data_IF_674234879714
#
_entry.id   IF_674234879714
#
_cell.length_a   1.000
_cell.length_b   1.000
_cell.length_c   1.000
_cell.angle_alpha   90.00
_cell.angle_beta   90.00
_cell.angle_gamma   90.00
#
_symmetry.space_group_name_H-M   'P 1'
#
loop_
_entity.id
_entity.type
_entity.pdbx_description
1 polymer ?
#
# COMPACT_ATOMS: atom_id res chain seq x y z
N UNK A 1 -0.59 16.18 -10.01
CA UNK A 1 0.28 15.58 -8.97
C UNK A 1 -0.51 15.56 -7.72
N UNK A 2 -0.95 16.25 -6.78
CA UNK A 2 -1.65 15.97 -5.67
C UNK A 2 -2.90 15.80 -5.75
N UNK A 3 -3.92 15.79 -7.01
CA UNK A 3 -5.44 15.51 -6.59
C UNK A 3 -4.97 14.20 -7.70
N UNK A 4 -3.93 13.45 -8.26
CA UNK A 4 -4.08 13.04 -9.30
C UNK A 4 -3.76 11.70 -7.49
N UNK A 5 -2.85 12.01 -6.89
CA UNK A 5 -2.32 10.59 -5.65
C UNK A 5 -3.97 10.65 -4.71
N UNK A 6 -4.98 11.87 -4.79
CA UNK A 6 -6.01 11.33 -3.99
C UNK A 6 -7.13 10.83 -4.61
N UNK A 7 -7.04 10.95 -5.77
CA UNK A 7 -8.05 10.64 -6.91
C UNK A 7 -7.74 8.84 -6.93
N UNK A 8 -6.67 8.46 -6.90
CA UNK A 8 -5.64 7.19 -6.70
C UNK A 8 -6.28 6.56 -5.12
N UNK A 9 -5.92 7.24 -4.57
CA UNK A 9 -6.24 6.71 -3.03
C UNK A 9 -7.56 6.25 -3.04
N UNK A 10 -8.25 7.32 -3.67
CA UNK A 10 -9.91 7.02 -3.30
C UNK A 10 -10.36 5.81 -4.29
N UNK A 11 -9.70 5.77 -5.28
CA UNK A 11 -9.64 4.54 -6.46
C UNK A 11 -9.30 3.16 -6.19
N UNK A 12 -7.87 3.16 -5.63
CA UNK A 12 -7.24 2.04 -4.81
C UNK A 12 -8.56 1.53 -3.49
N UNK A 13 -8.92 2.70 -2.93
CA UNK A 13 -9.53 2.46 -1.49
C UNK A 13 -10.71 1.39 -2.07
N UNK A 14 -11.74 2.19 -3.04
CA UNK A 14 -13.12 1.31 -3.57
C UNK A 14 -12.60 0.27 -4.23
N UNK A 15 -11.73 0.20 -4.77
CA UNK A 15 -11.00 -1.68 -5.62
C UNK A 15 -10.97 -2.59 -4.41
N UNK A 16 -10.25 -1.93 -3.25
CA UNK A 16 -10.33 -3.30 -2.55
C UNK A 16 -11.39 -3.12 -1.76
N UNK A 17 -12.41 -2.50 -1.46
CA UNK A 17 -13.78 -2.41 -0.85
C UNK A 17 -14.61 -3.38 -1.55
N UNK A 18 -14.65 -3.04 -2.95
CA UNK A 18 -15.79 -3.86 -3.79
C UNK A 18 -14.89 -5.49 -3.93
N UNK A 19 -13.37 -5.85 -3.83
CA UNK A 19 -13.14 -6.96 -3.94
C UNK A 19 -13.23 -7.72 -2.66
N UNK A 20 -13.93 -7.06 -1.64
CA UNK A 20 -14.22 -7.25 -0.05
C UNK A 20 -15.56 -7.67 -0.35
N UNK A 21 -16.42 -7.18 -0.87
CA UNK A 21 -18.17 -7.62 -0.64
C UNK A 21 -18.82 -8.04 -2.30
N UNK A 22 -17.26 -8.28 -3.48
CA UNK A 22 -18.20 -8.96 -4.57
C UNK A 22 -16.81 -9.72 -5.13
N UNK A 23 -17.05 -10.67 -5.36
CA UNK A 23 -16.35 -11.33 -6.60
C UNK A 23 -16.25 -10.43 -8.07
N UNK A 24 -15.21 -10.06 -8.12
CA UNK A 24 -14.78 -8.85 -9.19
C UNK A 24 -13.97 -9.24 -10.32
N UNK A 25 -14.18 -10.16 -11.20
CA UNK A 25 -13.02 -10.48 -12.56
C UNK A 25 -12.21 -9.30 -12.51
N UNK A 26 -11.19 -9.76 -13.01
CA UNK A 26 -9.91 -8.66 -12.92
C UNK A 26 -9.76 -7.52 -12.16
N UNK A 27 -10.26 -7.63 -10.63
CA UNK A 27 -10.09 -6.70 -9.70
C UNK A 27 -8.36 -6.67 -9.21
N UNK A 28 -7.40 -7.84 -9.20
CA UNK A 28 -6.34 -7.89 -8.84
C UNK A 28 -5.19 -7.26 -9.77
N UNK A 29 -6.02 -6.97 -11.31
CA UNK A 29 -5.31 -6.66 -12.28
C UNK A 29 -5.49 -4.53 -12.22
N UNK A 30 -7.00 -5.05 -12.42
CA UNK A 30 -7.27 -3.72 -11.97
C UNK A 30 -6.74 -2.19 -11.18
N UNK A 31 -6.41 -3.39 -9.63
CA UNK A 31 -5.81 -2.60 -8.59
C UNK A 31 -4.44 -2.51 -8.52
N UNK A 32 -3.81 -3.54 -9.23
CA UNK A 32 -2.33 -3.49 -9.18
C UNK A 32 -1.86 -2.58 -10.36
N UNK A 33 -2.33 -2.36 -11.19
CA UNK A 33 -1.99 -1.05 -12.07
C UNK A 33 -2.37 0.42 -11.24
N UNK A 34 -3.64 0.12 -10.27
CA UNK A 34 -3.69 1.43 -9.82
C UNK A 34 -2.56 1.68 -8.57
N UNK A 35 -2.36 1.10 -8.34
CA UNK A 35 -1.32 0.98 -7.48
C UNK A 35 0.08 1.31 -7.79
N UNK A 36 0.20 0.79 -9.12
CA UNK A 36 1.75 1.24 -10.04
C UNK A 36 1.74 2.23 -10.18
N UNK A 37 0.79 3.24 -10.49
CA UNK A 37 0.79 4.62 -10.59
C UNK A 37 1.22 5.32 -9.47
N UNK A 38 0.48 4.61 -8.20
CA UNK A 38 0.68 5.64 -7.31
C UNK A 38 2.11 5.54 -6.73
N UNK A 39 2.61 4.02 -6.55
CA UNK A 39 4.32 4.04 -6.53
C UNK A 39 4.98 4.41 -7.14
N UNK A 40 4.66 4.74 -8.77
CA UNK A 40 5.40 5.86 -9.33
C UNK A 40 5.53 7.34 -8.92
N UNK A 41 4.56 7.85 -8.60
CA UNK A 41 3.86 8.91 -8.00
C UNK A 41 4.76 9.09 -6.96
N UNK A 42 4.89 8.41 -6.29
CA UNK A 42 5.78 8.33 -4.66
C UNK A 42 7.07 8.47 -5.06
N UNK A 43 7.66 7.33 -5.59
CA UNK A 43 9.18 6.92 -5.67
C UNK A 43 9.73 7.64 -7.17
N UNK A 44 9.32 8.55 -8.15
CA UNK A 44 9.54 9.29 -9.05
C UNK A 44 9.70 10.38 -8.87
N UNK A 45 8.20 10.93 -8.53
CA UNK A 45 7.33 12.18 -8.14
C UNK A 45 7.56 12.49 -6.94
N UNK A 46 7.64 11.71 -5.71
CA UNK A 46 7.75 12.66 -4.03
C UNK A 46 8.70 13.51 -4.03
N UNK A 47 9.97 14.19 -4.38
CA UNK A 47 10.17 15.31 -4.40
C UNK A 47 9.28 16.74 -4.75
N UNK A 48 8.79 16.40 -5.82
CA UNK A 48 7.81 17.33 -6.09
C UNK A 48 6.82 17.57 -5.67
N UNK A 49 6.34 16.14 -5.91
CA UNK A 49 4.43 16.28 -5.21
C UNK A 49 4.77 16.53 -3.65
N UNK A 50 5.91 16.18 -2.89
CA UNK A 50 5.38 16.58 -1.20
C UNK A 50 5.81 18.24 -1.61
N UNK A 51 7.18 19.08 -2.17
CA UNK A 51 7.10 20.32 -2.46
C UNK A 51 6.18 21.10 -3.40
N UNK A 52 5.35 20.69 -3.57
CA UNK A 52 4.06 20.98 -4.65
C UNK A 52 4.43 21.38 -6.29
N UNK A 53 5.84 21.16 -6.42
CA UNK A 53 6.53 21.44 -7.61
C UNK A 53 5.70 21.25 -8.45
N UNK A 54 4.97 21.96 -9.91
CA UNK A 54 4.53 21.06 -11.03
C UNK A 54 4.97 21.23 -11.89
N UNK A 55 4.45 19.23 -12.22
CA UNK A 55 5.10 18.50 -13.58
C UNK A 55 6.29 19.09 -14.69
N UNK A 56 5.15 20.57 -14.96
CA UNK A 56 5.65 20.90 -16.47
C UNK A 56 7.11 22.11 -16.03
N UNK A 57 7.03 22.59 -14.68
CA UNK A 57 8.20 23.64 -14.39
C UNK A 57 9.42 22.62 -13.34
N UNK A 58 9.38 20.72 -13.81
CA UNK A 58 10.34 20.09 -13.10
C UNK A 58 11.90 20.48 -13.64
N UNK A 59 12.26 20.74 -14.79
CA UNK A 59 13.28 21.40 -15.42
C UNK A 59 13.67 22.86 -15.39
N UNK A 60 12.83 23.64 -14.40
CA UNK A 60 12.98 25.39 -14.51
C UNK A 60 13.71 25.09 -12.73
N UNK A 61 14.94 25.98 -12.73
CA UNK A 61 15.60 26.22 -11.75
C UNK A 61 14.81 27.23 -10.83
N UNK A 62 13.72 28.37 -10.90
CA UNK A 62 12.95 28.51 -10.31
C UNK A 62 11.63 27.70 -9.52
N UNK A 63 11.45 26.97 -10.16
CA UNK A 63 10.63 26.16 -9.52
C UNK A 63 11.20 25.17 -7.85
N UNK A 64 12.42 25.49 -7.71
CA UNK A 64 13.17 25.22 -6.15
C UNK A 64 13.41 26.23 -5.91
N UNK A 65 13.21 27.37 -6.27
CA UNK A 65 13.40 28.81 -5.20
C UNK A 65 12.57 28.28 -3.79
N UNK A 66 13.16 28.45 -2.74
CA UNK A 66 12.42 28.54 -1.14
C UNK A 66 12.76 26.82 -0.59
N UNK A 67 13.28 25.91 -1.46
CA UNK A 67 12.74 24.62 -1.33
C UNK A 67 14.69 24.27 -0.56
N UNK A 68 14.95 23.68 0.65
CA UNK A 68 15.92 23.26 0.40
C UNK A 68 16.57 22.13 0.30
N UNK A 69 17.40 22.07 0.39
CA UNK A 69 18.42 20.74 0.24
C UNK A 69 17.75 19.63 0.86
N UNK A 70 18.03 19.60 2.42
CA UNK A 70 17.61 18.44 2.89
C UNK A 70 16.37 18.45 3.01
N UNK A 71 15.36 18.97 2.90
CA UNK A 71 13.70 18.62 2.70
C UNK A 71 13.59 18.32 1.21
N UNK A 72 14.30 18.38 -0.31
CA UNK A 72 14.47 17.56 -1.09
C UNK A 72 14.92 16.04 -0.37
N UNK A 73 15.74 15.94 0.12
CA UNK A 73 16.68 14.82 0.37
C UNK A 73 15.40 14.40 1.35
N UNK A 74 15.11 14.86 2.51
CA UNK A 74 13.97 14.06 3.18
C UNK A 74 12.27 13.95 2.24
N UNK A 75 11.89 14.55 1.42
CA UNK A 75 11.17 14.13 0.69
C UNK A 75 11.16 13.02 -0.52
N UNK A 76 12.45 12.37 -0.69
CA UNK A 76 13.15 11.70 -1.51
C UNK A 76 12.49 10.45 -0.68
N UNK A 77 13.10 10.78 0.35
CA UNK A 77 13.77 9.37 1.25
C UNK A 77 11.70 9.20 2.03
N UNK A 78 10.88 10.12 1.94
CA UNK A 78 9.66 9.78 2.47
C UNK A 78 9.08 8.98 1.32
N UNK A 79 9.26 9.81 -0.36
CA UNK A 79 8.47 9.04 -1.42
C UNK A 79 8.99 7.42 -1.41
N UNK A 80 10.31 6.66 -1.10
CA UNK A 80 10.29 5.41 -1.15
C UNK A 80 9.98 4.65 0.21
N UNK A 81 9.82 5.52 1.22
CA UNK A 81 9.19 5.09 2.77
C UNK A 81 7.28 4.57 2.24
N UNK A 82 6.01 5.47 1.76
CA UNK A 82 5.51 5.16 0.95
C UNK A 82 5.29 4.53 0.11
N UNK A 83 6.22 4.49 -1.08
CA UNK A 83 6.20 3.58 -1.74
C UNK A 83 6.28 1.99 -1.33
N UNK A 84 7.00 1.70 -0.48
CA UNK A 84 6.98 0.32 0.36
C UNK A 84 6.20 -0.25 0.47
N UNK A 85 5.49 0.76 1.68
CA UNK A 85 4.31 0.85 2.26
C UNK A 85 3.08 0.12 1.12
N UNK A 86 2.92 1.00 0.35
CA UNK A 86 2.09 0.91 -0.20
C UNK A 86 1.97 -0.65 -1.25
N UNK A 87 3.22 -1.21 -1.72
CA UNK A 87 3.27 -2.36 -2.14
C UNK A 87 3.06 -3.23 -0.81
N UNK A 88 3.68 -3.11 0.49
CA UNK A 88 3.39 -4.18 1.46
C UNK A 88 1.74 -3.96 1.28
N UNK A 89 1.06 -3.19 1.41
CA UNK A 89 -0.62 -3.31 1.38
C UNK A 89 -1.04 -3.69 0.57
N UNK A 90 -0.73 -4.01 -0.75
CA UNK A 90 -1.07 -4.75 -1.96
C UNK A 90 -0.76 -5.92 -2.08
N UNK A 91 0.73 -6.04 -1.33
CA UNK A 91 0.87 -7.63 -1.36
C UNK A 91 0.39 -8.44 -0.36
N UNK A 92 0.32 -7.63 1.32
CA UNK A 92 -0.86 -8.11 1.78
C UNK A 92 -2.40 -8.71 1.42
N UNK A 93 -3.08 -7.39 0.76
CA UNK A 93 -4.26 -7.66 0.09
C UNK A 93 -4.51 -8.78 -0.57
N UNK A 94 -3.46 -8.65 -1.76
CA UNK A 94 -3.53 -9.56 -2.46
C UNK A 94 -3.11 -11.32 -2.47
N UNK A 95 -2.73 -11.59 -1.12
CA UNK A 95 -1.78 -12.69 -0.63
C UNK A 95 -0.86 -12.99 -1.06
N UNK A 96 0.18 -12.40 -1.77
CA UNK A 96 1.35 -12.39 -2.31
C UNK A 96 2.16 -12.58 -1.52
N UNK A 97 3.04 -13.61 -1.92
CA UNK A 97 4.36 -13.73 -1.17
C UNK A 97 5.57 -12.83 -0.87
N UNK A 98 6.07 -12.61 0.59
CA UNK A 98 6.36 -11.63 1.16
C UNK A 98 5.98 -10.32 1.68
N UNK A 99 3.90 -10.20 1.57
CA UNK A 99 3.43 -9.62 1.60
C UNK A 99 3.71 -8.41 3.41
N UNK A 100 3.70 -9.52 4.14
CA UNK A 100 4.09 -8.87 5.64
C UNK A 100 5.45 -8.67 5.90
N UNK A 101 6.65 -8.98 5.55
CA UNK A 101 7.91 -8.57 5.24
C UNK A 101 7.74 -6.72 4.41
N UNK A 102 7.38 -7.55 3.48
CA UNK A 102 7.37 -5.92 2.56
C UNK A 102 6.05 -4.53 3.62
N UNK A 103 5.43 -5.21 4.33
CA UNK A 103 4.29 -4.06 5.12
C UNK A 103 4.86 -3.96 6.32
N UNK A 104 5.63 -5.10 6.70
CA UNK A 104 6.40 -4.38 7.91
C UNK A 104 7.72 -3.32 7.83
N UNK A 105 8.19 -3.56 6.79
CA UNK A 105 9.31 -2.71 6.05
C UNK A 105 9.26 -1.55 6.07
N UNK A 106 7.62 -1.24 4.92
CA UNK A 106 7.33 -0.14 5.13
C UNK A 106 6.80 0.61 5.96
N UNK A 107 5.82 0.49 7.36
CA UNK A 107 5.77 0.69 8.44
C UNK A 107 7.73 1.47 9.45
N UNK A 108 7.74 0.46 9.10
CA UNK A 108 9.21 0.80 9.90
C UNK A 108 9.77 2.26 9.47
N UNK A 109 9.99 2.06 7.90
CA UNK A 109 10.43 3.62 6.86
C UNK A 109 9.27 4.91 7.47
N UNK A 110 7.99 4.60 7.40
CA UNK A 110 7.43 5.52 7.87
C UNK A 110 7.15 6.06 8.82
N UNK A 111 7.54 5.10 9.59
CA UNK A 111 7.33 5.86 11.17
C UNK A 111 8.66 6.58 11.39
N UNK A 112 10.11 6.63 10.76
CA UNK A 112 11.12 7.67 10.64
C UNK A 112 11.12 8.74 9.87
N UNK A 113 10.03 8.38 9.25
CA UNK A 113 9.51 9.91 8.24
C UNK A 113 8.65 10.99 9.17
N UNK A 114 7.96 10.14 9.88
CA UNK A 114 7.03 10.54 10.78
C UNK A 114 7.74 11.31 12.06
N UNK A 115 8.74 10.29 12.37
CA UNK A 115 9.47 11.01 13.89
C UNK A 115 10.46 11.94 13.10
N UNK A 116 11.02 12.11 12.05
CA UNK A 116 11.82 13.48 11.26
C UNK A 116 10.94 14.45 11.66
N UNK A 117 9.58 14.05 10.73
CA UNK A 117 8.76 15.31 10.66
C UNK A 117 8.25 15.77 11.26
N UNK A 118 7.90 14.91 12.72
CA UNK A 118 7.80 15.54 14.32
C UNK A 118 8.63 16.51 15.05
N UNK A 119 10.01 16.51 14.61
CA UNK A 119 10.79 16.89 15.25
C UNK A 119 11.24 18.46 14.27
N UNK A 120 11.37 17.93 13.62
CA UNK A 120 11.22 19.31 12.58
C UNK A 120 10.29 20.65 12.95
N UNK A 121 9.12 20.01 13.20
CA UNK A 121 8.14 21.06 13.34
C UNK A 121 8.20 21.61 14.42
N UNK A 122 8.83 21.09 15.13
CA UNK A 122 9.23 21.63 16.45
C UNK A 122 10.57 22.58 16.28
N UNK A 123 11.82 22.51 15.64
CA UNK A 123 12.89 23.09 15.13
C UNK A 123 12.75 24.14 14.22
N UNK A 124 11.95 24.34 13.29
CA UNK A 124 12.08 25.01 12.27
C UNK A 124 10.47 25.44 11.67
N UNK A 125 10.25 26.44 12.29
CA UNK A 125 8.77 27.67 12.13
C UNK A 125 8.68 27.43 10.71
N UNK A 126 9.45 27.68 9.48
CA UNK A 126 9.17 28.05 8.49
C UNK A 126 9.10 27.36 7.62
N UNK A 127 9.20 25.47 7.95
CA UNK A 127 8.88 24.46 7.42
C UNK A 127 7.67 23.63 7.81
N UNK A 128 7.32 24.18 9.26
CA UNK A 128 6.30 23.08 9.78
C UNK A 128 5.17 23.39 9.00
N UNK A 129 4.49 24.14 8.12
CA UNK A 129 3.69 23.80 7.17
C UNK A 129 3.57 22.41 6.11
N UNK A 130 5.12 22.47 5.69
CA UNK A 130 5.06 21.09 4.95
C UNK A 130 5.39 19.89 6.04
N UNK A 131 5.77 19.93 6.90
CA UNK A 131 6.49 18.92 7.60
C UNK A 131 4.94 18.15 8.49
N UNK A 132 4.09 19.40 8.63
CA UNK A 132 2.50 18.30 8.86
C UNK A 132 1.52 18.20 7.78
N UNK A 133 1.67 18.33 6.87
CA UNK A 133 1.31 17.62 5.50
C UNK A 133 1.85 16.67 5.39
N UNK A 134 2.66 16.27 5.07
CA UNK A 134 3.81 15.34 5.14
C UNK A 134 3.28 13.65 6.34
N UNK A 135 3.26 14.64 7.81
CA UNK A 135 2.54 13.69 8.72
C UNK A 135 1.54 12.69 8.61
N UNK A 136 0.06 14.02 7.88
CA UNK A 136 -1.01 13.68 7.65
C UNK A 136 -1.30 12.82 6.54
N UNK A 137 -0.23 12.69 5.59
CA UNK A 137 -0.14 11.54 4.26
C UNK A 137 0.57 10.48 4.99
N UNK A 138 1.51 10.80 5.40
CA UNK A 138 2.20 9.31 6.09
C UNK A 138 1.53 8.63 6.73
N UNK A 139 0.52 9.33 7.67
CA UNK A 139 -0.07 8.46 9.16
C UNK A 139 -1.48 7.89 8.38
N UNK A 140 -2.32 8.85 7.21
CA UNK A 140 -3.51 7.94 6.54
C UNK A 140 -3.10 6.72 6.11
N UNK A 141 -2.20 6.42 5.19
CA UNK A 141 -1.50 5.38 5.02
C UNK A 141 -0.58 4.25 5.85
N UNK A 142 -0.30 4.99 6.89
CA UNK A 142 0.58 3.96 7.45
C UNK A 142 -0.51 3.32 8.94
N UNK A 143 -1.93 4.12 8.92
CA UNK A 143 -2.90 3.81 9.77
C UNK A 143 -3.78 2.54 9.02
N UNK A 144 -3.76 2.48 7.66
CA UNK A 144 -4.01 1.38 6.49
C UNK A 144 -3.15 0.49 6.73
N UNK A 145 -1.81 1.05 6.79
CA UNK A 145 -1.13 -0.50 6.68
C UNK A 145 -0.59 -1.29 7.98
N UNK A 146 -1.60 -0.27 8.66
CA UNK A 146 -1.17 -1.05 10.38
C UNK A 146 -2.53 -1.94 10.86
N UNK A 147 -3.44 -1.12 10.05
CA UNK A 147 -4.56 -2.12 10.67
C UNK A 147 -4.38 -3.89 9.31
N UNK A 148 -4.10 -3.42 8.44
CA UNK A 148 -4.04 -4.95 7.68
C UNK A 148 -2.77 -5.93 8.49
N UNK A 149 -1.50 -5.01 9.02
CA UNK A 149 -0.65 -5.91 9.47
C UNK A 149 -1.12 -6.91 11.00
N UNK A 150 -2.11 -6.43 11.71
CA UNK A 150 -3.02 -7.03 12.10
C UNK A 150 -4.10 -8.02 12.17
N UNK A 151 -4.80 -7.46 10.71
CA UNK A 151 -5.47 -8.83 10.25
C UNK A 151 -4.68 -10.06 9.98
N UNK A 152 -5.46 -11.18 10.53
CA UNK A 152 -4.87 -12.96 10.19
C UNK A 152 -5.25 -12.69 8.56
N UNK A 153 -4.25 -13.42 7.76
CA UNK A 153 -4.34 -13.12 6.56
C UNK A 153 -5.64 -14.42 6.18
N UNK A 154 -6.01 -15.46 7.37
CA UNK A 154 -7.07 -16.56 7.04
C UNK A 154 -8.71 -15.51 7.32
N UNK A 155 -8.41 -14.61 8.01
CA UNK A 155 -9.92 -13.57 7.97
C UNK A 155 -9.96 -12.54 6.45
N UNK A 156 -8.55 -11.97 6.17
CA UNK A 156 -8.80 -11.29 4.94
C UNK A 156 -9.19 -12.16 3.67
N UNK A 157 -8.81 -13.46 3.65
CA UNK A 157 -9.56 -14.98 2.81
C UNK A 157 -11.07 -14.99 2.96
N UNK A 158 -11.46 -15.62 4.39
CA UNK A 158 -12.44 -15.67 4.53
C UNK A 158 -13.55 -14.24 4.19
N UNK A 159 -13.35 -13.03 4.40
CA UNK A 159 -13.95 -11.96 3.95
C UNK A 159 -14.10 -11.88 2.24
N UNK A 160 -12.66 -12.12 1.22
CA UNK A 160 -12.95 -12.56 0.03
C UNK A 160 -13.66 -13.86 -0.36
N UNK A 161 -13.76 -14.64 -0.10
CA UNK A 161 -14.62 -15.65 -0.27
C UNK A 161 -15.70 -15.76 0.00
N UNK A 162 -16.58 -14.92 -0.92
CA UNK A 162 -18.17 -14.97 -1.03
C UNK A 162 -19.11 -16.33 -1.36
N UNK A 163 -19.34 -17.13 -0.61
CA UNK A 163 -19.99 -18.41 -0.83
C UNK A 163 -19.42 -19.24 -1.18
N UNK A 164 -18.05 -19.52 -1.09
CA UNK A 164 -17.22 -20.56 -0.98
C UNK A 164 -17.62 -21.89 -0.59
N UNK A 165 -17.71 -22.80 -0.63
CA UNK A 165 -18.03 -24.07 0.25
C UNK A 165 -16.81 -23.74 1.17
N UNK A 166 -17.81 -24.62 2.32
CA UNK A 166 -16.51 -24.79 3.68
C UNK A 166 -15.51 -25.61 3.72
N UNK A 167 -15.52 -26.36 2.79
CA UNK A 167 -14.18 -27.60 2.48
C UNK A 167 -13.15 -26.82 1.63
N UNK A 168 -13.61 -25.62 0.53
CA UNK A 168 -12.08 -25.22 0.19
C UNK A 168 -12.29 -24.08 1.60
N UNK A 169 -13.18 -23.88 1.89
CA UNK A 169 -11.93 -22.66 3.09
C UNK A 169 -11.39 -23.43 4.03
N UNK A 170 -11.29 -24.39 4.70
CA UNK A 170 -10.62 -25.46 5.27
C UNK A 170 -9.67 -25.81 4.58
N UNK A 171 -9.91 -26.30 3.21
CA UNK A 171 -8.38 -26.76 2.63
C UNK A 171 -7.23 -25.67 2.34
N UNK A 172 -7.98 -24.25 2.13
CA UNK A 172 -6.60 -23.28 2.34
C UNK A 172 -6.60 -22.96 3.36
N UNK A 173 -7.10 -22.67 4.46
CA UNK A 173 -6.51 -22.16 5.88
C UNK A 173 -5.47 -23.21 6.28
N UNK A 174 -5.76 -24.49 5.75
CA UNK A 174 -4.91 -26.07 6.49
C UNK A 174 -3.82 -25.39 5.57
N UNK A 175 -3.63 -25.00 4.25
CA UNK A 175 -2.09 -25.37 3.74
C UNK A 175 -1.68 -23.53 3.89
N UNK A 176 -2.30 -22.55 4.30
CA UNK A 176 -1.65 -21.24 5.10
C UNK A 176 -0.95 -21.48 6.59
N UNK A 177 -1.39 -22.86 7.31
CA UNK A 177 -0.99 -23.44 8.05
C UNK A 177 0.93 -23.89 8.37
N UNK A 178 0.49 -24.71 6.81
CA UNK A 178 1.78 -25.50 7.15
C UNK A 178 2.28 -25.83 4.92
N UNK A 179 2.60 -24.29 4.64
CA UNK A 179 2.44 -24.51 2.82
C UNK A 179 3.43 -25.18 2.40
N UNK A 180 4.01 -26.24 3.05
CA UNK A 180 5.69 -26.95 2.21
C UNK A 180 4.92 -28.22 2.78
N UNK A 181 3.73 -28.99 3.23
CA UNK A 181 2.46 -30.07 3.13
C UNK A 181 1.81 -30.61 1.57
N UNK A 182 2.64 -31.29 1.01
CA UNK A 182 2.60 -31.77 -0.32
C UNK A 182 0.98 -32.65 0.33
N UNK A 183 0.58 -32.85 0.93
CA UNK A 183 -0.89 -33.81 1.30
C UNK A 183 -1.73 -32.35 1.30
N UNK A 184 -1.70 -31.07 2.01
CA UNK A 184 -2.10 -29.88 2.03
C UNK A 184 -2.59 -29.29 0.38
N UNK A 185 -1.21 -29.01 -0.03
CA UNK A 185 -1.03 -28.40 -1.31
C UNK A 185 -2.67 -29.09 -2.03
N UNK A 186 -2.31 -30.53 -2.37
CA UNK A 186 -2.77 -31.54 -3.63
C UNK A 186 -4.69 -31.52 -2.67
N UNK A 187 -5.05 -31.73 -1.96
CA UNK A 187 -6.24 -31.14 -0.94
C UNK A 187 -6.74 -29.54 -1.45
N UNK A 188 -5.81 -28.33 -1.71
CA UNK A 188 -6.33 -27.31 -1.44
C UNK A 188 -6.75 -26.97 -3.35
N UNK A 189 -5.68 -27.75 -3.73
CA UNK A 189 -5.72 -27.69 -5.18
C UNK A 189 -7.15 -28.35 -5.94
N UNK A 190 -7.33 -29.77 -5.14
CA UNK A 190 -8.79 -30.36 -5.57
C UNK A 190 -9.79 -29.59 -4.84
N UNK A 191 -9.85 -28.84 -4.19
CA UNK A 191 -11.35 -28.13 -3.62
C UNK A 191 -11.11 -27.12 -4.29
N UNK A 192 -10.40 -26.48 -4.85
CA UNK A 192 -10.27 -25.21 -5.39
C UNK A 192 -10.79 -25.37 -7.20
N UNK A 193 -10.58 -26.51 -7.78
CA UNK A 193 -11.26 -27.17 -8.80
C UNK A 193 -12.22 -27.66 -8.99
N UNK A 194 -12.82 -28.05 -8.47
CA UNK A 194 -14.23 -28.20 -7.62
C UNK A 194 -14.97 -26.75 -8.05
N UNK A 195 -14.63 -25.50 -6.92
CA UNK A 195 -15.13 -24.33 -6.63
C UNK A 195 -15.23 -23.95 -8.46
N UNK A 196 -14.15 -23.70 -8.71
CA UNK A 196 -14.23 -22.94 -10.28
C UNK A 196 -15.09 -23.75 -11.20
N UNK A 197 -15.00 -25.18 -11.17
CA UNK A 197 -15.78 -25.82 -11.57
C UNK A 197 -17.31 -25.67 -11.87
N UNK A 198 -18.05 -25.16 -10.70
CA UNK A 198 -19.38 -25.07 -10.32
C UNK A 198 -19.78 -23.83 -10.35
N UNK A 199 -18.85 -22.72 -10.81
CA UNK A 199 -19.25 -20.92 -10.89
C UNK A 199 -19.28 -20.98 -13.06
#
# INVERSE_FOLDING_TARGET
MVKLEKILGVIISSIMMLMLLFLLPLGALLLTLSVLILILLHSVFGFALFNKIPLKNLGKKEAYKGVSTMRIIGSIGAGFALMTLVVGILFVFLRWPFGYVNLTNGLVMAGIVLLISIIKIGTTKNDASFYKRMIIRVGIISFIGFLLRFTPTETLFELKCHGCPESYIEAEKALMKDPENPELIKKADEESEKYYQQQ
#
